data_IF_623790141729
#
_entry.id   IF_623790141729
#
_cell.length_a   1.000
_cell.length_b   1.000
_cell.length_c   1.000
_cell.angle_alpha   90.00
_cell.angle_beta   90.00
_cell.angle_gamma   90.00
#
_symmetry.space_group_name_H-M   'P 1'
#
loop_
_entity.id
_entity.type
_entity.pdbx_description
1 polymer ?
#
# COMPACT_ATOMS: atom_id res chain seq x y z
N UNK A 1 -1.76 8.63 -13.35
CA UNK A 1 -0.04 8.65 -13.41
C UNK A 1 0.15 9.85 -11.66
N UNK A 2 -0.90 10.87 -11.64
CA UNK A 2 -0.06 11.22 -10.76
C UNK A 2 -0.27 11.40 -9.52
N UNK A 3 -1.59 10.57 -9.14
CA UNK A 3 -1.47 9.53 -8.01
C UNK A 3 -0.55 8.68 -7.29
N UNK A 4 0.34 7.90 -8.74
CA UNK A 4 1.12 6.86 -8.04
C UNK A 4 2.80 7.76 -7.90
N UNK A 5 2.83 8.88 -8.20
CA UNK A 5 3.51 9.78 -8.24
C UNK A 5 3.59 10.44 -6.69
N UNK A 6 2.58 10.72 -6.30
CA UNK A 6 2.10 11.30 -5.03
C UNK A 6 2.36 10.08 -4.10
N UNK A 7 1.95 8.98 -4.48
CA UNK A 7 2.41 7.78 -3.40
C UNK A 7 3.67 7.44 -3.06
N UNK A 8 4.29 7.39 -4.44
CA UNK A 8 5.73 7.31 -4.47
C UNK A 8 6.88 8.37 -3.53
N UNK A 9 6.34 9.46 -3.75
CA UNK A 9 7.03 10.67 -2.90
C UNK A 9 6.45 10.30 -1.31
N UNK A 10 5.21 10.22 -1.28
CA UNK A 10 4.99 9.89 0.12
C UNK A 10 5.31 8.66 1.16
N UNK A 11 5.56 7.62 0.32
CA UNK A 11 6.10 6.37 0.49
C UNK A 11 8.04 6.64 0.85
N UNK A 12 8.78 7.16 -0.29
CA UNK A 12 9.54 7.43 0.37
C UNK A 12 10.49 8.49 1.35
N UNK A 13 9.33 9.28 1.44
CA UNK A 13 9.10 10.34 2.05
C UNK A 13 9.16 9.63 3.79
N UNK A 14 8.37 8.84 3.55
CA UNK A 14 8.21 8.16 5.65
C UNK A 14 9.38 7.09 5.54
N UNK A 15 9.75 6.22 4.63
CA UNK A 15 10.89 5.17 4.42
C UNK A 15 12.70 5.52 4.74
N UNK A 16 12.11 6.94 4.48
CA UNK A 16 13.88 7.84 4.69
C UNK A 16 14.00 8.20 6.28
N UNK A 17 12.86 8.19 6.61
CA UNK A 17 13.00 8.22 8.14
C UNK A 17 13.04 7.24 9.46
N UNK A 18 13.88 7.32 10.50
CA UNK A 18 14.19 5.77 11.04
C UNK A 18 13.01 5.62 12.48
N UNK A 19 11.92 6.48 12.32
CA UNK A 19 11.07 6.53 13.24
C UNK A 19 9.76 6.61 12.69
N UNK A 20 9.51 5.74 11.84
CA UNK A 20 7.91 5.33 11.60
C UNK A 20 7.08 4.56 12.02
N UNK A 21 6.42 4.08 11.51
CA UNK A 21 5.48 2.60 11.83
C UNK A 21 5.31 2.16 10.17
N UNK A 22 5.90 0.81 10.16
CA UNK A 22 6.06 -0.03 8.99
C UNK A 22 5.58 -1.42 9.59
N UNK A 23 4.38 -1.65 8.80
CA UNK A 23 3.82 -3.36 8.86
C UNK A 23 3.47 -3.60 7.69
N UNK A 24 3.75 -4.66 7.52
CA UNK A 24 3.33 -6.22 6.47
C UNK A 24 2.25 -6.73 7.12
N UNK A 25 1.55 -7.32 6.27
CA UNK A 25 0.31 -8.24 6.83
C UNK A 25 0.02 -8.93 5.45
N UNK A 26 -0.02 -10.15 5.38
CA UNK A 26 -0.81 -11.26 4.44
C UNK A 26 -1.84 -12.12 5.14
N UNK A 27 -3.13 -11.93 4.49
CA UNK A 27 -4.13 -13.37 4.77
C UNK A 27 -4.49 -14.04 3.06
N UNK A 28 -4.37 -15.11 2.73
CA UNK A 28 -4.19 -16.13 1.73
C UNK A 28 -5.24 -17.39 2.17
N UNK A 29 -5.78 -17.50 1.06
CA UNK A 29 -6.33 -19.07 0.96
C UNK A 29 -6.00 -19.51 -0.43
N UNK A 30 -7.36 -20.56 -1.09
CA UNK A 30 -6.94 -21.33 -2.06
C UNK A 30 -8.08 -20.11 -3.55
N UNK A 31 -8.08 -19.39 -3.20
CA UNK A 31 -9.05 -18.58 -3.77
C UNK A 31 -8.58 -17.03 -3.49
N UNK A 32 -8.10 -16.77 -2.62
CA UNK A 32 -7.61 -15.21 -2.32
C UNK A 32 -6.81 -15.28 -1.49
N UNK A 33 -5.90 -13.81 -2.02
CA UNK A 33 -4.98 -13.21 -1.60
C UNK A 33 -5.06 -11.97 -1.00
N UNK A 34 -4.73 -11.02 0.61
CA UNK A 34 -4.89 -10.25 0.54
C UNK A 34 -3.42 -9.76 1.21
N UNK A 35 -2.72 -8.89 0.28
CA UNK A 35 -1.17 -8.73 1.18
C UNK A 35 -1.42 -7.08 1.37
N UNK A 36 -1.03 -6.46 2.61
CA UNK A 36 -1.29 -5.19 3.03
C UNK A 36 0.41 -4.39 3.05
N UNK A 37 1.19 -3.53 2.96
CA UNK A 37 2.04 -3.08 3.55
C UNK A 37 1.84 -1.34 3.78
N UNK A 38 1.96 -0.90 4.75
CA UNK A 38 1.97 0.00 5.63
C UNK A 38 3.10 1.08 6.04
N UNK A 39 3.05 2.19 5.55
CA UNK A 39 3.94 3.27 6.33
C UNK A 39 3.23 4.14 6.88
N UNK A 40 3.69 4.42 7.89
CA UNK A 40 3.12 5.95 8.45
C UNK A 40 4.45 6.85 9.56
N UNK A 41 4.14 7.70 9.27
CA UNK A 41 4.84 9.08 9.90
C UNK A 41 4.44 9.09 11.40
N UNK A 42 5.58 8.68 12.23
CA UNK A 42 5.43 8.73 13.62
C UNK A 42 5.74 10.38 13.49
N UNK A 43 4.87 10.98 14.16
CA UNK A 43 4.98 12.45 14.72
C UNK A 43 3.73 12.69 15.73
N UNK A 44 3.87 13.60 16.43
CA UNK A 44 3.40 14.57 17.76
C UNK A 44 2.39 15.18 17.12
N UNK A 45 1.33 15.29 16.98
CA UNK A 45 0.24 15.97 16.99
C UNK A 45 -0.90 16.33 17.86
N UNK A 46 -0.27 17.32 19.33
CA UNK A 46 -1.01 17.46 20.59
C UNK A 46 -0.91 16.44 21.30
N UNK A 47 -1.56 15.64 22.09
CA UNK A 47 -1.61 14.77 22.57
C UNK A 47 -2.07 13.29 21.54
N UNK A 48 -2.23 13.43 20.57
CA UNK A 48 -2.40 12.42 19.04
C UNK A 48 -0.88 11.88 18.93
N UNK A 49 -0.74 10.99 18.09
CA UNK A 49 0.34 10.80 16.98
C UNK A 49 -0.08 10.89 15.57
N UNK A 50 -0.03 11.52 14.39
CA UNK A 50 0.04 11.57 13.19
C UNK A 50 0.55 11.78 12.73
N UNK A 51 0.33 12.19 11.41
CA UNK A 51 1.21 12.23 10.13
C UNK A 51 1.28 11.88 8.88
N UNK A 52 1.65 11.51 8.01
CA UNK A 52 1.97 11.21 6.58
C UNK A 52 1.76 9.52 6.76
N UNK A 53 0.61 9.09 5.50
CA UNK A 53 0.90 7.68 5.44
C UNK A 53 0.73 7.53 4.13
N UNK A 54 1.57 6.01 3.92
CA UNK A 54 1.62 5.02 2.79
C UNK A 54 0.78 3.98 2.33
N UNK A 55 -0.04 3.27 1.82
CA UNK A 55 -0.26 2.08 2.08
C UNK A 55 -0.60 1.73 0.65
N UNK A 56 0.07 0.23 0.50
CA UNK A 56 -0.23 -0.61 -1.08
C UNK A 56 -1.06 -1.75 -0.32
N UNK A 57 -1.73 -2.17 -1.34
CA UNK A 57 -2.93 -3.25 -0.78
C UNK A 57 -3.10 -3.90 -2.35
N UNK A 58 -2.56 -5.60 -2.33
CA UNK A 58 -2.62 -6.03 -3.11
C UNK A 58 -4.13 -6.99 -2.96
N UNK A 59 -5.04 -7.10 -3.62
CA UNK A 59 -6.42 -8.28 -3.46
C UNK A 59 -6.51 -9.00 -4.99
N UNK A 60 -6.71 -10.27 -4.88
CA UNK A 60 -7.03 -11.34 -5.26
C UNK A 60 -8.15 -12.17 -4.87
N UNK A 61 -9.14 -11.75 -5.96
CA UNK A 61 -10.57 -13.04 -5.59
C UNK A 61 -10.69 -13.45 -7.07
N UNK A 62 -11.43 -14.39 -7.48
CA UNK A 62 -11.86 -15.16 -8.09
C UNK A 62 -11.15 -15.25 -9.86
N UNK A 63 -10.05 -15.27 -8.97
CA UNK A 63 -8.78 -15.56 -10.30
C UNK A 63 -8.74 -14.18 -10.72
N UNK A 64 -9.04 -12.88 -10.43
CA UNK A 64 -8.58 -11.63 -10.04
C UNK A 64 -7.96 -10.85 -9.26
N UNK A 65 -6.43 -9.97 -9.87
CA UNK A 65 -5.96 -9.32 -8.60
C UNK A 65 -6.03 -7.67 -9.09
N UNK A 66 -6.11 -6.92 -7.85
CA UNK A 66 -5.91 -5.61 -8.05
C UNK A 66 -4.75 -5.25 -6.93
N UNK A 67 -4.17 -4.01 -7.40
CA UNK A 67 -3.19 -3.60 -6.46
C UNK A 67 -4.29 -1.90 -6.16
N UNK A 68 -4.35 -1.35 -4.92
CA UNK A 68 -4.68 -0.46 -4.58
C UNK A 68 -3.56 0.66 -3.67
N UNK A 69 -3.18 1.53 -4.21
CA UNK A 69 -2.42 2.68 -3.83
C UNK A 69 -3.14 3.70 -3.03
N UNK A 70 -3.17 4.10 -1.57
CA UNK A 70 -3.04 5.31 -0.77
C UNK A 70 -2.36 5.97 -0.05
N UNK A 71 -2.26 7.12 -0.24
CA UNK A 71 -1.56 7.93 0.93
C UNK A 71 -2.32 8.76 0.90
N UNK A 72 -1.87 9.56 2.36
CA UNK A 72 -2.79 10.46 2.65
C UNK A 72 -1.98 11.09 4.24
N UNK A 73 -2.98 11.77 5.20
CA UNK A 73 -2.97 11.96 6.55
C UNK A 73 -3.30 10.95 7.72
N UNK A 74 -2.98 11.04 8.45
CA UNK A 74 -3.49 10.21 9.63
C UNK A 74 -3.56 11.03 10.89
N UNK A 75 -4.61 10.72 11.66
CA UNK A 75 -4.57 11.47 13.07
C UNK A 75 -4.66 10.38 13.97
N UNK A 76 -3.67 9.45 15.13
CA UNK A 76 -4.39 8.45 15.76
C UNK A 76 -4.63 9.41 17.15
N UNK A 77 -5.29 9.37 17.85
CA UNK A 77 -5.40 9.55 19.30
C UNK A 77 -6.33 8.83 20.47
N UNK A 78 -5.81 8.71 21.32
CA UNK A 78 -6.12 7.79 22.91
C UNK A 78 -7.54 8.30 22.65
N UNK A 79 -8.51 6.93 23.42
CA UNK A 79 -9.91 6.88 23.44
C UNK A 79 -10.07 6.17 24.67
N UNK A 80 -11.42 5.66 25.38
CA UNK A 80 -11.41 5.10 26.83
C UNK A 80 -11.47 3.34 26.39
N UNK A 81 -11.08 2.84 25.44
CA UNK A 81 -10.78 1.52 24.89
C UNK A 81 -9.48 1.05 24.24
N UNK A 82 -8.25 2.42 24.13
CA UNK A 82 -7.17 2.17 23.20
C UNK A 82 -7.13 3.63 22.64
N UNK A 83 -7.00 3.14 21.26
CA UNK A 83 -6.95 4.47 20.12
C UNK A 83 -7.66 4.38 19.43
N UNK A 84 -8.36 5.50 18.43
CA UNK A 84 -9.04 5.80 17.45
C UNK A 84 -8.08 6.48 16.38
N UNK A 85 -8.09 5.93 15.13
CA UNK A 85 -7.47 5.89 14.19
C UNK A 85 -7.82 6.72 13.18
N UNK A 86 -7.73 8.08 12.61
CA UNK A 86 -8.97 8.83 11.10
C UNK A 86 -7.56 9.10 10.43
N UNK A 87 -7.92 8.34 9.28
CA UNK A 87 -7.32 8.12 7.89
C UNK A 87 -8.23 9.32 6.88
N UNK A 88 -7.31 10.59 6.33
CA UNK A 88 -7.36 11.46 5.40
C UNK A 88 -6.93 11.29 4.26
N UNK A 89 -7.50 10.22 2.89
CA UNK A 89 -7.44 10.11 1.78
C UNK A 89 -6.45 11.25 1.14
N UNK A 90 -5.28 11.20 0.57
CA UNK A 90 -4.85 12.29 -0.33
C UNK A 90 -4.93 11.47 -1.60
N UNK A 91 -4.52 10.71 -1.99
CA UNK A 91 -4.20 9.98 -2.89
C UNK A 91 -4.70 8.55 -2.94
N UNK A 92 -5.35 8.54 -4.00
CA UNK A 92 -5.88 6.94 -3.83
C UNK A 92 -6.22 6.10 -5.42
N UNK A 93 -5.38 5.54 -5.81
CA UNK A 93 -5.14 5.20 -7.10
C UNK A 93 -5.91 3.43 -7.26
N UNK A 94 -6.68 3.04 -8.18
CA UNK A 94 -6.40 1.46 -7.85
C UNK A 94 -6.28 1.01 -9.67
N UNK A 95 -5.32 -0.02 -9.25
CA UNK A 95 -4.79 -0.46 -10.47
C UNK A 95 -5.31 -1.90 -10.84
N UNK A 96 -6.46 -2.36 -11.67
CA UNK A 96 -6.71 -3.63 -11.83
C UNK A 96 -5.28 -4.48 -13.04
N UNK A 97 -4.81 -5.47 -12.40
CA UNK A 97 -3.80 -6.11 -12.90
C UNK A 97 -4.39 -7.36 -13.50
N UNK A 98 -5.65 -7.69 -13.87
CA UNK A 98 -6.10 -8.66 -14.81
C UNK A 98 -6.34 -9.87 -13.98
N UNK A 99 -6.39 -11.05 -14.66
CA UNK A 99 -6.79 -12.41 -14.97
C UNK A 99 -5.49 -13.57 -15.54
N UNK A 100 -4.61 -12.17 -15.81
CA UNK A 100 -2.91 -13.11 -16.36
C UNK A 100 -2.81 -14.29 -15.70
N UNK A 101 -2.62 -15.36 -15.86
CA UNK A 101 -2.43 -16.52 -14.83
C UNK A 101 -0.93 -16.58 -14.69
N UNK A 102 0.03 -15.76 -15.32
CA UNK A 102 1.54 -15.79 -15.04
C UNK A 102 1.71 -14.98 -13.40
N UNK A 103 0.53 -13.66 -13.64
CA UNK A 103 0.65 -12.54 -12.58
C UNK A 103 0.05 -13.19 -11.63
N UNK A 104 -1.31 -13.78 -11.50
CA UNK A 104 -1.96 -14.55 -10.46
C UNK A 104 -1.27 -14.97 -9.83
N UNK A 105 -0.42 -16.13 -10.86
CA UNK A 105 0.79 -17.27 -10.11
C UNK A 105 1.45 -16.49 -9.08
N UNK A 106 1.76 -15.99 -9.98
CA UNK A 106 2.71 -14.55 -8.61
C UNK A 106 2.33 -14.04 -7.24
N UNK A 107 0.65 -13.14 -7.41
CA UNK A 107 -0.10 -13.05 -6.51
C UNK A 107 0.03 -13.70 -5.38
N UNK A 108 -0.57 -15.26 -5.93
CA UNK A 108 -0.97 -16.36 -5.45
C UNK A 108 0.64 -16.98 -4.53
N UNK A 109 1.72 -16.59 -4.86
CA UNK A 109 3.41 -16.76 -4.40
C UNK A 109 3.71 -15.73 -3.46
N UNK A 110 3.09 -14.91 -3.35
CA UNK A 110 3.30 -13.68 -2.00
C UNK A 110 3.73 -14.59 -0.84
N UNK A 111 4.63 -14.27 -0.35
CA UNK A 111 4.93 -14.94 1.55
C UNK A 111 5.59 -13.73 2.27
N UNK A 112 6.41 -13.21 1.58
CA UNK A 112 6.37 -11.60 2.37
C UNK A 112 6.92 -10.77 1.87
N UNK A 113 7.20 -9.07 2.85
CA UNK A 113 6.83 -8.24 2.19
C UNK A 113 7.98 -7.41 0.59
N UNK A 114 9.25 -8.29 0.79
CA UNK A 114 9.82 -8.16 -0.60
C UNK A 114 8.93 -8.69 -1.91
N UNK A 115 8.58 -9.91 -1.64
CA UNK A 115 7.36 -10.31 -3.03
C UNK A 115 6.61 -9.28 -3.56
N UNK A 116 5.69 -8.26 -2.25
CA UNK A 116 5.18 -7.21 -2.37
C UNK A 116 5.68 -6.21 -3.26
N UNK A 117 6.65 -5.99 -2.24
CA UNK A 117 7.22 -4.55 -3.08
C UNK A 117 7.98 -5.28 -4.72
N UNK A 118 8.55 -6.26 -4.81
CA UNK A 118 8.89 -6.39 -6.36
C UNK A 118 7.49 -6.61 -7.46
N UNK A 119 6.15 -6.89 -6.50
CA UNK A 119 5.28 -6.53 -7.85
C UNK A 119 4.53 -4.89 -7.88
N UNK A 120 5.26 -4.51 -6.65
CA UNK A 120 4.77 -3.12 -6.94
C UNK A 120 5.24 -2.11 -7.98
N UNK A 121 7.52 -2.57 -7.76
CA UNK A 121 7.99 -2.09 -8.99
C UNK A 121 7.57 -2.33 -10.01
N UNK A 122 7.31 -3.82 -10.39
CA UNK A 122 7.00 -4.44 -11.74
C UNK A 122 5.74 -3.36 -12.34
N UNK A 123 4.75 -3.22 -11.82
CA UNK A 123 3.75 -2.32 -11.99
C UNK A 123 3.53 -0.82 -12.63
N UNK A 124 4.55 -0.47 -11.27
CA UNK A 124 5.45 0.80 -11.74
C UNK A 124 6.18 0.60 -13.27
N UNK A 125 6.76 0.06 -13.01
CA UNK A 125 7.73 0.04 -14.61
C UNK A 125 6.68 -0.40 -15.54
N UNK A 126 5.75 -0.97 -15.48
CA UNK A 126 5.15 -1.08 -16.93
C UNK A 126 4.34 0.01 -17.09
N UNK A 127 3.77 0.73 -16.19
CA UNK A 127 3.17 1.80 -16.27
C UNK A 127 3.80 2.96 -16.03
N UNK A 128 5.31 3.01 -15.94
CA UNK A 128 5.97 4.54 -16.34
C UNK A 128 6.61 4.31 -18.06
N UNK A 129 6.57 2.84 -18.55
CA UNK A 129 6.81 2.78 -20.00
C UNK A 129 6.08 3.40 -21.27
N UNK A 130 6.16 4.54 -21.65
CA UNK A 130 5.18 5.38 -22.63
C UNK A 130 4.74 4.34 -23.66
N UNK A 131 3.61 4.35 -23.86
CA UNK A 131 3.00 3.15 -25.32
C UNK A 131 3.47 3.67 -26.88
N UNK A 132 4.90 3.05 -26.69
CA UNK A 132 5.18 3.06 -27.97
C UNK A 132 4.27 2.61 -28.77
N UNK A 133 3.07 3.23 -29.05
CA UNK A 133 2.12 3.06 -30.70
C UNK A 133 2.60 3.75 -31.14
#
# INVERSE_FOLDING_TARGET
MEKIIQWVETFNSIARNENNFHSFSIEKGEDFVDAVLTLEEITRVEDCRGGAYATAAVAMRGGRAVLEMSSGRYKKCPAPGGYTAEYTAGAVEKIDLGDDPELIGFVKSIKNEGDLVALIEAVLQTAATPSSQ
#
